data_IF_332691709886
#
_entry.id   IF_332691709886
#
_cell.length_a   1.000
_cell.length_b   1.000
_cell.length_c   1.000
_cell.angle_alpha   90.00
_cell.angle_beta   90.00
_cell.angle_gamma   90.00
#
_symmetry.space_group_name_H-M   'P 1'
#
loop_
_entity.id
_entity.type
_entity.pdbx_description
1 polymer ?
#
# COMPACT_ATOMS: atom_id res chain seq x y z
N UNK A 1 11.85 3.98 -58.50
CA UNK A 1 11.59 2.44 -57.77
C UNK A 1 12.06 3.11 -56.19
N UNK A 2 10.88 3.01 -55.43
CA UNK A 2 11.10 4.02 -54.10
C UNK A 2 12.02 2.99 -53.09
N UNK A 3 11.97 1.74 -53.55
CA UNK A 3 12.70 0.88 -52.82
C UNK A 3 14.32 0.86 -52.53
N UNK A 4 14.36 1.71 -53.55
CA UNK A 4 16.01 1.53 -54.01
C UNK A 4 16.38 2.78 -53.54
N UNK A 5 15.74 3.87 -54.00
CA UNK A 5 15.52 5.25 -52.95
C UNK A 5 15.91 5.15 -51.23
N UNK A 6 15.26 4.33 -51.24
CA UNK A 6 14.92 4.13 -49.70
C UNK A 6 16.27 3.52 -49.08
N UNK A 7 16.62 2.88 -49.86
CA UNK A 7 17.95 1.95 -49.16
C UNK A 7 19.04 2.73 -49.63
N UNK A 8 19.11 3.68 -50.50
CA UNK A 8 20.43 4.73 -50.79
C UNK A 8 20.61 5.33 -49.58
N UNK A 9 19.21 6.18 -49.15
CA UNK A 9 18.95 7.21 -48.79
C UNK A 9 19.36 6.39 -46.76
N UNK A 10 18.66 5.14 -46.62
CA UNK A 10 19.10 4.76 -44.83
C UNK A 10 20.68 4.19 -45.23
N UNK A 11 21.26 4.02 -46.32
CA UNK A 11 22.80 3.84 -45.92
C UNK A 11 23.74 5.15 -45.73
N UNK A 12 23.07 5.89 -46.54
CA UNK A 12 24.01 7.51 -46.72
C UNK A 12 23.45 8.09 -45.30
N UNK A 13 22.01 8.10 -45.13
CA UNK A 13 21.66 8.59 -43.43
C UNK A 13 22.32 7.85 -41.92
N UNK A 14 21.68 6.78 -42.04
CA UNK A 14 21.87 5.91 -41.02
C UNK A 14 23.14 4.89 -40.86
N UNK A 15 23.87 5.02 -42.30
CA UNK A 15 25.10 4.11 -42.31
C UNK A 15 24.37 2.69 -42.16
N UNK A 16 25.04 1.58 -43.20
CA UNK A 16 24.95 0.36 -43.54
C UNK A 16 26.19 -0.62 -43.13
N UNK A 17 26.08 -1.67 -42.39
CA UNK A 17 27.23 -2.35 -41.49
C UNK A 17 27.73 -3.18 -42.72
N UNK A 18 28.91 -2.49 -43.24
CA UNK A 18 29.33 -3.33 -44.49
C UNK A 18 30.02 -4.71 -44.17
N UNK A 19 30.86 -4.45 -42.80
CA UNK A 19 31.42 -5.81 -42.15
C UNK A 19 31.34 -5.97 -41.26
N UNK A 20 31.74 -7.07 -40.28
CA UNK A 20 32.17 -7.36 -38.72
C UNK A 20 34.00 -7.66 -38.61
N UNK A 21 34.42 -6.58 -37.70
CA UNK A 21 35.75 -6.74 -37.83
C UNK A 21 36.21 -7.43 -36.52
N UNK A 22 36.69 -8.78 -36.75
CA UNK A 22 37.03 -9.63 -35.16
C UNK A 22 38.02 -9.74 -34.90
N UNK A 23 38.40 -8.69 -33.94
CA UNK A 23 40.19 -8.45 -33.05
C UNK A 23 39.96 -8.96 -32.09
N UNK A 24 40.59 -10.03 -31.55
CA UNK A 24 40.48 -10.99 -30.19
C UNK A 24 39.53 -11.49 -30.16
N UNK A 25 39.28 -11.03 -28.98
CA UNK A 25 37.63 -11.68 -28.48
C UNK A 25 36.69 -10.27 -28.64
N UNK A 26 36.79 -9.68 -29.18
CA UNK A 26 35.58 -8.44 -29.67
C UNK A 26 35.47 -8.62 -30.65
N UNK A 27 34.13 -8.73 -31.42
CA UNK A 27 33.43 -8.13 -32.54
C UNK A 27 32.88 -6.79 -32.48
N UNK A 28 33.79 -6.13 -33.87
CA UNK A 28 33.13 -4.76 -33.49
C UNK A 28 32.79 -4.31 -35.26
N UNK A 29 31.22 -3.85 -35.43
CA UNK A 29 30.89 -3.55 -36.67
C UNK A 29 31.50 -2.35 -37.18
N UNK A 30 31.46 -2.38 -38.53
CA UNK A 30 32.10 -1.67 -39.29
C UNK A 30 30.90 -0.73 -40.40
N UNK A 31 30.67 0.52 -40.18
CA UNK A 31 29.64 0.91 -40.60
C UNK A 31 30.29 1.81 -41.91
N UNK A 32 29.46 1.95 -42.79
CA UNK A 32 29.88 2.84 -43.73
C UNK A 32 28.58 3.97 -43.94
N UNK A 33 28.63 5.18 -43.93
CA UNK A 33 27.64 6.10 -44.08
C UNK A 33 28.51 7.46 -44.55
N UNK A 34 27.69 8.53 -45.31
CA UNK A 34 28.23 9.85 -45.41
C UNK A 34 28.98 10.55 -44.43
N UNK A 35 30.24 11.39 -44.79
CA UNK A 35 30.43 12.64 -43.64
C UNK A 35 29.41 13.57 -42.96
N UNK A 36 29.20 13.56 -41.93
CA UNK A 36 28.29 14.21 -40.70
C UNK A 36 28.13 15.66 -41.30
N UNK A 37 28.96 16.84 -42.14
CA UNK A 37 29.14 17.40 -43.16
C UNK A 37 28.48 17.50 -44.36
N UNK A 38 27.80 16.43 -44.90
CA UNK A 38 27.52 16.13 -45.86
C UNK A 38 25.67 15.44 -45.83
N UNK A 39 25.02 15.19 -45.10
CA UNK A 39 24.03 14.71 -44.35
C UNK A 39 23.64 15.57 -43.43
N UNK A 40 24.15 16.58 -42.06
CA UNK A 40 23.29 17.19 -41.52
C UNK A 40 23.08 18.45 -42.13
N UNK A 41 23.09 19.03 -43.23
CA UNK A 41 22.15 20.16 -43.52
C UNK A 41 21.31 19.87 -45.19
N UNK A 42 20.33 20.26 -44.69
CA UNK A 42 19.07 19.78 -45.67
C UNK A 42 19.36 20.35 -47.29
N UNK A 43 19.49 21.68 -48.02
CA UNK A 43 20.24 21.45 -49.06
C UNK A 43 21.63 20.55 -49.64
N UNK A 44 22.13 20.12 -49.00
CA UNK A 44 22.84 19.47 -49.12
C UNK A 44 22.76 18.16 -49.19
N UNK A 45 21.48 17.52 -48.49
CA UNK A 45 21.08 16.15 -48.87
C UNK A 45 20.07 16.31 -49.72
N UNK A 46 19.75 16.98 -50.32
CA UNK A 46 19.53 17.45 -51.89
C UNK A 46 19.82 17.44 -52.72
N UNK A 47 21.64 17.88 -52.93
CA UNK A 47 22.42 17.57 -54.16
C UNK A 47 22.57 16.15 -54.12
N UNK A 48 22.68 15.32 -53.21
CA UNK A 48 22.96 14.02 -53.56
C UNK A 48 22.72 12.97 -54.68
N UNK A 49 23.93 12.61 -55.09
CA UNK A 49 23.42 12.42 -56.65
C UNK A 49 22.77 10.69 -56.10
N UNK A 50 21.85 10.03 -56.93
CA UNK A 50 21.22 8.94 -56.55
C UNK A 50 21.53 8.19 -58.16
N UNK A 51 22.60 6.77 -58.01
CA UNK A 51 22.28 5.87 -59.26
C UNK A 51 20.72 5.49 -59.38
N UNK A 52 21.01 5.44 -61.25
CA UNK A 52 19.40 5.12 -61.41
C UNK A 52 18.91 3.49 -62.05
N UNK A 53 18.53 2.97 -62.47
CA UNK A 53 18.40 1.59 -62.79
C UNK A 53 18.66 1.60 -64.19
N UNK A 54 18.41 2.34 -64.80
CA UNK A 54 18.59 3.14 -66.37
C UNK A 54 20.24 3.29 -66.42
N UNK A 55 20.96 3.64 -65.85
CA UNK A 55 22.29 4.12 -66.07
C UNK A 55 21.96 5.36 -65.98
N UNK A 56 23.19 6.20 -65.07
CA UNK A 56 22.71 7.66 -64.82
C UNK A 56 22.89 7.83 -63.55
N UNK A 57 22.81 9.03 -62.89
CA UNK A 57 22.11 9.67 -61.46
C UNK A 57 21.98 10.41 -61.10
N UNK A 58 20.51 11.05 -60.33
CA UNK A 58 20.04 11.94 -60.54
C UNK A 58 19.83 12.46 -59.12
N UNK A 59 20.23 14.13 -58.73
CA UNK A 59 20.00 14.44 -57.44
C UNK A 59 18.68 14.26 -56.90
N UNK A 60 18.69 14.13 -55.31
CA UNK A 60 17.80 13.69 -54.48
C UNK A 60 16.43 14.61 -54.54
N UNK A 61 16.88 15.82 -55.02
CA UNK A 61 15.83 17.21 -54.84
C UNK A 61 14.72 17.23 -56.28
N UNK A 62 15.12 16.32 -56.97
CA UNK A 62 14.77 16.05 -58.61
C UNK A 62 13.92 15.17 -58.00
N UNK A 63 13.73 14.16 -57.48
CA UNK A 63 12.51 12.97 -57.50
C UNK A 63 12.23 12.73 -55.67
N UNK A 64 12.63 13.78 -54.82
CA UNK A 64 12.02 14.00 -53.24
C UNK A 64 11.64 15.15 -52.73
N UNK A 65 10.71 16.14 -52.33
CA UNK A 65 10.69 16.63 -51.81
C UNK A 65 11.30 17.02 -50.46
N UNK A 66 12.25 17.53 -49.68
CA UNK A 66 12.81 17.40 -48.27
C UNK A 66 12.10 18.44 -47.69
N UNK A 67 11.51 18.26 -46.59
CA UNK A 67 10.72 19.20 -45.64
C UNK A 67 10.93 18.57 -44.12
N UNK A 68 11.92 19.43 -43.19
CA UNK A 68 11.64 19.72 -42.07
C UNK A 68 10.36 19.95 -41.11
N UNK A 69 9.95 18.74 -40.79
CA UNK A 69 8.70 18.40 -40.21
C UNK A 69 8.86 17.79 -38.53
N UNK A 70 8.32 18.45 -37.16
CA UNK A 70 7.62 18.14 -36.33
C UNK A 70 7.36 16.55 -35.96
N UNK A 71 8.25 15.72 -35.67
CA UNK A 71 7.21 14.38 -35.57
C UNK A 71 7.72 14.36 -34.28
N UNK A 72 6.81 13.27 -33.70
CA UNK A 72 6.85 12.15 -32.43
C UNK A 72 8.51 11.35 -32.45
N UNK A 73 9.56 11.69 -31.37
CA UNK A 73 10.68 11.56 -31.03
C UNK A 73 10.01 9.56 -30.87
N UNK A 74 9.09 9.58 -29.96
CA UNK A 74 9.30 8.44 -29.76
C UNK A 74 7.12 8.19 -29.31
N UNK A 75 6.72 7.13 -29.12
CA UNK A 75 5.49 6.65 -28.94
C UNK A 75 5.48 5.49 -27.86
N UNK A 76 5.00 6.67 -26.35
CA UNK A 76 4.70 5.57 -25.77
C UNK A 76 3.11 4.90 -25.50
N UNK A 77 3.31 3.52 -25.06
CA UNK A 77 1.68 3.25 -25.43
C UNK A 77 1.72 2.56 -23.76
N UNK A 78 0.38 2.48 -23.37
CA UNK A 78 -0.07 2.14 -22.26
C UNK A 78 -1.38 1.00 -22.62
N UNK A 79 -1.25 -0.09 -22.58
CA UNK A 79 -2.83 -1.03 -22.55
C UNK A 79 -3.12 -0.70 -23.88
N UNK A 80 -1.73 -0.27 -25.18
CA UNK A 80 -2.00 -0.69 -26.32
C UNK A 80 -2.98 0.87 -26.80
N UNK A 81 -2.90 1.55 -25.94
CA UNK A 81 -3.10 2.90 -26.28
C UNK A 81 -2.22 4.13 -26.44
N UNK A 82 -2.06 4.85 -27.01
CA UNK A 82 -0.96 6.31 -27.01
C UNK A 82 -0.92 6.56 -25.61
N UNK A 83 0.33 7.10 -24.90
CA UNK A 83 -0.04 7.79 -23.63
C UNK A 83 0.66 8.84 -23.50
N UNK A 84 0.81 10.09 -22.52
CA UNK A 84 1.61 10.95 -22.44
C UNK A 84 1.32 11.08 -21.24
N UNK A 85 2.69 11.03 -20.41
CA UNK A 85 3.07 11.05 -19.22
C UNK A 85 3.61 12.29 -18.70
N UNK A 86 2.51 13.04 -17.69
CA UNK A 86 2.32 14.30 -17.42
C UNK A 86 3.81 14.24 -15.84
N UNK A 87 4.70 14.26 -15.19
CA UNK A 87 4.99 14.00 -14.09
C UNK A 87 5.28 15.38 -13.44
N UNK A 88 5.17 15.51 -12.24
CA UNK A 88 5.47 15.93 -10.89
C UNK A 88 6.09 15.98 -9.41
N UNK A 89 6.85 16.83 -9.28
CA UNK A 89 6.85 16.04 -7.85
C UNK A 89 5.83 17.35 -6.97
N UNK A 90 6.02 16.44 -5.74
CA UNK A 90 5.02 16.80 -4.65
C UNK A 90 5.57 18.01 -3.43
N UNK A 91 5.41 18.85 -3.19
CA UNK A 91 5.57 19.94 -2.73
C UNK A 91 5.99 19.52 -1.21
N UNK A 92 6.84 20.05 -0.53
CA UNK A 92 6.97 19.91 1.07
C UNK A 92 5.58 19.57 2.39
N UNK A 93 5.71 18.75 2.87
CA UNK A 93 4.32 18.64 3.71
C UNK A 93 3.17 18.23 3.39
N UNK A 94 2.88 18.20 1.88
CA UNK A 94 1.53 17.28 1.41
C UNK A 94 1.70 16.07 1.43
N UNK A 95 0.72 15.59 1.91
CA UNK A 95 0.66 13.89 1.66
C UNK A 95 0.14 13.42 -0.33
N UNK A 96 0.17 12.48 -0.66
CA UNK A 96 0.61 12.08 -2.04
C UNK A 96 -1.18 11.76 -1.82
N UNK A 97 -2.37 11.44 -1.08
CA UNK A 97 -3.73 11.49 -0.94
C UNK A 97 -4.02 12.87 -1.75
N UNK A 98 -3.83 13.77 -0.78
CA UNK A 98 -4.07 15.29 -0.90
C UNK A 98 -4.00 15.63 -1.96
N UNK A 99 -2.57 15.55 -2.77
CA UNK A 99 -2.29 15.96 -3.57
C UNK A 99 -3.32 15.24 -5.17
N UNK A 100 -3.35 13.85 -4.93
CA UNK A 100 -4.33 13.24 -5.59
C UNK A 100 -5.65 13.79 -5.90
N UNK A 101 -6.18 14.07 -4.86
CA UNK A 101 -7.50 14.42 -4.58
C UNK A 101 -7.41 15.87 -5.48
N UNK A 102 -6.61 16.94 -5.35
CA UNK A 102 -6.61 18.26 -6.27
C UNK A 102 -6.48 17.53 -7.33
N UNK A 103 -5.68 17.01 -8.19
CA UNK A 103 -5.66 17.27 -9.24
C UNK A 103 -6.54 16.20 -10.13
N UNK A 104 -7.49 15.60 -9.15
CA UNK A 104 -8.54 14.83 -9.64
C UNK A 104 -9.57 15.66 -10.28
N UNK A 105 -9.65 16.81 -8.75
CA UNK A 105 -10.85 17.44 -8.77
C UNK A 105 -10.88 19.02 -9.88
N UNK A 106 -9.17 19.06 -10.48
CA UNK A 106 -8.83 19.66 -11.83
C UNK A 106 -9.43 19.17 -12.23
N UNK A 107 -8.72 17.82 -12.97
CA UNK A 107 -9.38 17.11 -13.81
C UNK A 107 -10.61 16.61 -14.13
N UNK A 108 -11.70 16.98 -13.10
CA UNK A 108 -13.05 16.98 -13.18
C UNK A 108 -13.69 17.91 -14.13
N UNK A 109 -12.44 19.13 -13.59
CA UNK A 109 -12.74 20.13 -14.12
C UNK A 109 -12.67 20.96 -15.56
N UNK A 110 -11.78 20.01 -16.27
CA UNK A 110 -11.32 20.15 -17.32
C UNK A 110 -12.30 19.58 -18.48
N UNK A 111 -12.81 20.63 -19.77
CA UNK A 111 -13.11 19.21 -20.48
C UNK A 111 -12.07 18.84 -21.02
N UNK A 112 -12.29 17.22 -21.32
CA UNK A 112 -11.59 16.44 -21.76
C UNK A 112 -11.92 16.48 -23.12
N UNK A 113 -11.01 16.31 -24.21
CA UNK A 113 -11.54 15.58 -25.75
C UNK A 113 -12.03 14.35 -25.84
N UNK A 114 -13.17 14.02 -26.55
CA UNK A 114 -13.81 12.51 -26.82
C UNK A 114 -12.49 11.87 -26.68
N UNK A 115 -12.68 10.90 -26.20
CA UNK A 115 -11.43 9.52 -26.92
C UNK A 115 -9.99 10.05 -26.18
N UNK A 116 -10.42 10.59 -25.31
CA UNK A 116 -8.93 10.82 -24.60
C UNK A 116 -9.53 10.55 -22.90
N UNK A 117 -9.00 9.32 -22.53
CA UNK A 117 -8.82 9.20 -20.85
C UNK A 117 -7.88 9.52 -20.03
N UNK A 118 -8.02 10.18 -18.91
CA UNK A 118 -7.29 10.58 -17.97
C UNK A 118 -7.45 9.90 -16.63
N UNK A 119 -6.01 9.15 -16.50
CA UNK A 119 -5.61 8.24 -15.53
C UNK A 119 -4.35 8.94 -14.54
N UNK A 120 -4.51 9.01 -13.18
CA UNK A 120 -3.72 9.12 -12.44
C UNK A 120 -2.80 7.90 -11.55
N UNK A 121 -1.79 7.81 -12.34
CA UNK A 121 -0.86 6.18 -12.79
C UNK A 121 0.28 6.29 -11.71
N UNK A 122 0.91 5.61 -11.47
CA UNK A 122 2.71 6.00 -10.57
C UNK A 122 2.35 5.43 -9.36
N UNK A 123 2.89 6.02 -8.11
CA UNK A 123 2.72 6.36 -7.02
C UNK A 123 1.73 6.01 -6.19
N UNK A 124 0.44 6.90 -6.67
CA UNK A 124 -0.86 6.58 -6.53
C UNK A 124 -1.37 5.90 -6.37
N UNK A 125 -1.10 5.07 -8.09
CA UNK A 125 -2.16 3.76 -8.40
C UNK A 125 -1.60 3.05 -7.14
N UNK A 126 -0.20 2.82 -7.16
CA UNK A 126 0.49 1.90 -6.54
C UNK A 126 0.30 1.94 -4.48
N UNK A 127 0.31 3.04 -3.94
CA UNK A 127 -0.48 3.30 -3.37
C UNK A 127 -2.02 2.94 -2.44
N UNK A 128 -3.11 3.10 -3.65
CA UNK A 128 -4.47 2.80 -3.76
C UNK A 128 -4.52 1.20 -3.69
N UNK A 129 -3.57 0.65 -4.46
CA UNK A 129 -3.89 -0.98 -5.24
C UNK A 129 -3.53 -1.69 -3.54
N UNK A 130 -2.25 -0.81 -3.32
CA UNK A 130 -1.34 -1.73 -2.13
C UNK A 130 -2.67 -1.20 -0.46
N UNK A 131 -2.78 -0.05 -0.19
CA UNK A 131 -3.98 -0.03 0.73
C UNK A 131 -5.47 -0.93 0.74
N UNK A 132 -5.79 -1.07 -0.94
CA UNK A 132 -6.81 -2.13 -0.53
C UNK A 132 -6.20 -3.53 -0.69
N UNK A 133 -5.81 -3.83 -1.04
CA UNK A 133 -4.72 -5.44 -0.62
C UNK A 133 -4.45 -5.30 0.68
N UNK A 134 -4.09 -4.46 1.14
CA UNK A 134 -3.70 -4.38 2.84
C UNK A 134 -5.46 -4.06 3.74
N UNK A 135 -6.16 -2.97 3.33
CA UNK A 135 -7.01 -3.53 3.99
C UNK A 135 -8.11 -4.66 3.88
N UNK A 136 -8.08 -5.52 2.75
CA UNK A 136 -8.44 -6.80 2.57
C UNK A 136 -7.37 -7.87 3.95
N UNK A 137 -6.53 -7.70 4.13
CA UNK A 137 -5.30 -8.43 4.30
C UNK A 137 -5.63 -8.42 6.51
N UNK A 138 -6.01 -7.12 6.55
CA UNK A 138 -6.78 -6.39 7.97
C UNK A 138 -8.00 -6.98 8.29
N UNK A 139 -8.52 -6.88 7.31
CA UNK A 139 -10.14 -7.92 7.15
C UNK A 139 -10.33 -9.05 7.71
N UNK A 140 -9.42 -9.61 6.59
CA UNK A 140 -8.77 -11.34 7.28
C UNK A 140 -8.02 -11.74 8.09
N UNK A 141 -7.55 -10.61 8.68
CA UNK A 141 -6.63 -10.91 10.22
C UNK A 141 -7.44 -10.59 11.21
N UNK A 142 -8.37 -9.75 11.23
CA UNK A 142 -9.67 -9.64 12.12
C UNK A 142 -10.50 -10.75 12.48
N UNK A 143 -10.66 -11.65 11.13
CA UNK A 143 -11.70 -12.84 10.68
C UNK A 143 -11.28 -14.07 11.84
N UNK A 144 -9.79 -13.74 11.02
CA UNK A 144 -8.54 -15.32 11.99
C UNK A 144 -8.68 -15.44 13.48
N UNK A 145 -8.03 -13.98 13.14
CA UNK A 145 -8.33 -13.69 15.09
C UNK A 145 -9.52 -13.92 15.75
N UNK A 146 -10.93 -13.36 15.40
CA UNK A 146 -11.54 -13.82 15.86
C UNK A 146 -11.85 -15.18 16.15
N UNK A 147 -12.05 -15.94 15.12
CA UNK A 147 -12.47 -17.52 14.84
C UNK A 147 -11.45 -17.93 15.79
N UNK A 148 -10.14 -17.76 15.58
CA UNK A 148 -9.53 -18.51 16.64
C UNK A 148 -9.51 -18.53 18.66
N UNK A 149 -9.56 -16.74 18.51
CA UNK A 149 -10.34 -16.88 19.98
C UNK A 149 -11.53 -17.52 20.36
N UNK A 150 -12.69 -17.28 19.48
CA UNK A 150 -13.86 -18.08 19.72
C UNK A 150 -13.76 -19.47 19.81
N UNK A 151 -13.18 -20.09 19.36
CA UNK A 151 -12.37 -21.61 19.42
C UNK A 151 -11.66 -21.96 20.44
N UNK A 152 -10.79 -21.35 20.77
CA UNK A 152 -10.03 -20.79 21.90
C UNK A 152 -10.38 -21.05 23.37
N UNK A 153 -11.58 -20.15 23.45
CA UNK A 153 -12.09 -19.87 24.56
C UNK A 153 -13.66 -20.28 24.89
N UNK A 154 -13.97 -20.91 23.63
CA UNK A 154 -15.46 -21.27 23.51
C UNK A 154 -16.98 -20.60 23.86
N UNK A 155 -16.38 -19.38 23.35
CA UNK A 155 -17.50 -18.64 23.23
C UNK A 155 -17.30 -17.19 22.55
N UNK A 156 -18.46 -16.82 22.06
CA UNK A 156 -18.57 -15.92 21.02
C UNK A 156 -18.12 -14.43 21.75
N UNK A 157 -18.60 -14.09 22.75
CA UNK A 157 -18.53 -13.01 23.23
C UNK A 157 -17.03 -12.60 23.90
N UNK A 158 -16.54 -13.14 24.17
CA UNK A 158 -14.94 -13.19 24.80
C UNK A 158 -14.27 -12.88 23.80
N UNK A 159 -14.02 -13.36 22.48
CA UNK A 159 -13.09 -12.94 21.55
C UNK A 159 -13.59 -11.34 21.05
N UNK A 160 -14.82 -10.57 21.10
CA UNK A 160 -15.31 -9.55 20.66
C UNK A 160 -15.30 -8.66 22.07
N UNK A 161 -14.92 -8.75 23.09
CA UNK A 161 -13.81 -8.26 23.99
C UNK A 161 -13.00 -7.67 23.93
N UNK A 162 -12.05 -8.71 23.73
CA UNK A 162 -10.67 -8.67 23.13
C UNK A 162 -10.12 -7.79 22.09
N UNK A 163 -11.76 -7.83 20.94
CA UNK A 163 -11.07 -7.43 19.39
C UNK A 163 -11.88 -5.61 20.30
N UNK A 164 -12.22 -5.49 21.24
CA UNK A 164 -12.50 -3.98 21.44
C UNK A 164 -11.40 -3.08 22.04
N UNK A 165 -10.31 -3.58 21.98
CA UNK A 165 -8.83 -3.28 22.63
C UNK A 165 -7.79 -2.31 21.07
N UNK A 166 -8.84 -3.30 19.90
CA UNK A 166 -7.97 -2.87 18.51
C UNK A 166 -8.56 -1.21 18.47
N UNK A 167 -9.71 -1.03 18.57
CA UNK A 167 -9.81 1.08 17.89
C UNK A 167 -8.60 1.74 18.71
N UNK A 168 -8.90 1.20 20.23
CA UNK A 168 -8.22 2.01 21.08
C UNK A 168 -6.37 2.22 20.68
N UNK A 169 -6.07 1.15 20.01
CA UNK A 169 -4.88 0.70 19.53
C UNK A 169 -4.90 1.84 18.47
N UNK A 170 -5.30 1.60 17.33
CA UNK A 170 -5.49 2.58 16.41
C UNK A 170 -5.55 4.14 16.63
N UNK A 171 -6.51 4.58 17.35
CA UNK A 171 -6.60 6.05 17.75
C UNK A 171 -5.37 6.35 18.67
N UNK A 172 -4.33 5.64 19.59
CA UNK A 172 -3.27 5.96 19.38
C UNK A 172 -2.19 5.96 18.94
N UNK A 173 -1.89 5.06 17.49
CA UNK A 173 -1.06 5.09 16.77
C UNK A 173 -1.31 6.15 15.60
N UNK A 174 -2.78 6.76 15.28
CA UNK A 174 -2.97 7.92 14.66
C UNK A 174 -2.61 9.14 15.39
N UNK A 175 -2.99 9.26 16.31
CA UNK A 175 -2.58 10.43 17.35
C UNK A 175 -0.95 10.75 17.55
N UNK A 176 -0.29 9.55 17.54
CA UNK A 176 1.34 9.51 17.20
C UNK A 176 1.89 10.40 16.03
N UNK A 177 1.22 9.62 14.87
CA UNK A 177 1.25 10.19 13.59
C UNK A 177 1.06 11.24 13.51
N UNK A 178 0.18 11.72 13.98
CA UNK A 178 -0.05 13.39 14.14
C UNK A 178 0.72 14.55 14.60
N UNK A 179 1.26 13.93 16.18
CA UNK A 179 1.82 14.29 17.00
C UNK A 179 3.41 15.04 16.38
N UNK A 180 4.04 13.40 15.46
CA UNK A 180 5.43 13.25 14.96
C UNK A 180 5.25 14.04 13.31
N UNK A 181 4.37 14.51 13.11
CA UNK A 181 3.92 14.76 11.62
C UNK A 181 4.05 13.84 10.50
N UNK A 182 4.72 12.68 10.29
CA UNK A 182 4.85 11.48 9.98
C UNK A 182 3.00 11.42 8.94
N UNK A 183 3.22 11.12 7.82
CA UNK A 183 1.84 10.62 6.59
C UNK A 183 1.83 9.15 7.15
N UNK A 184 0.87 8.95 6.80
CA UNK A 184 -0.10 7.73 7.10
C UNK A 184 0.24 7.08 5.52
N UNK A 185 0.86 6.09 5.62
CA UNK A 185 2.01 5.43 4.57
C UNK A 185 1.31 4.15 4.68
N UNK A 186 2.06 3.13 3.32
CA UNK A 186 1.89 1.82 3.31
C UNK A 186 2.18 0.62 4.33
N UNK A 187 3.64 1.57 5.20
CA UNK A 187 4.58 1.13 6.31
C UNK A 187 3.87 1.30 7.79
N UNK A 188 3.31 2.40 7.87
CA UNK A 188 2.19 2.87 8.90
C UNK A 188 0.99 1.81 8.83
N UNK A 189 0.70 1.21 8.01
CA UNK A 189 -0.48 0.07 7.58
C UNK A 189 0.15 -0.99 8.35
N UNK A 190 0.98 -1.32 7.78
CA UNK A 190 1.92 -2.62 8.33
C UNK A 190 1.91 -2.31 10.19
N UNK A 191 2.43 -1.52 10.37
CA UNK A 191 2.81 -1.24 11.44
C UNK A 191 0.78 -1.43 12.21
N UNK A 192 0.40 -1.35 11.63
CA UNK A 192 -1.20 -1.25 12.36
C UNK A 192 -1.43 -2.60 12.63
N UNK A 193 -0.96 -3.40 11.01
CA UNK A 193 -1.52 -4.83 11.68
C UNK A 193 -1.11 -5.59 12.53
N UNK A 194 -0.11 -4.86 12.77
CA UNK A 194 1.23 -5.70 13.44
C UNK A 194 1.02 -5.55 14.97
N UNK A 195 0.61 -3.61 15.43
CA UNK A 195 -0.48 -3.59 16.35
C UNK A 195 -1.21 -4.66 16.86
N UNK A 196 -2.26 -4.96 16.13
CA UNK A 196 -3.23 -5.77 16.72
C UNK A 196 -2.90 -7.06 16.82
N UNK A 197 -1.89 -7.53 16.53
CA UNK A 197 -1.38 -9.24 17.52
C UNK A 197 -0.56 -8.60 18.14
N UNK A 198 -0.53 -7.80 18.85
CA UNK A 198 0.29 -7.24 20.20
C UNK A 198 -0.36 -6.77 21.25
N UNK A 199 -1.54 -5.75 20.80
CA UNK A 199 -2.81 -5.29 21.76
C UNK A 199 -3.65 -6.69 22.13
N UNK A 200 -3.80 -7.64 21.18
CA UNK A 200 -4.57 -9.11 21.12
C UNK A 200 -4.04 -9.50 22.60
N UNK A 201 -2.73 -9.67 22.31
CA UNK A 201 -1.68 -10.59 23.16
C UNK A 201 -2.25 -10.48 24.95
N UNK A 202 -2.40 -8.97 24.78
CA UNK A 202 -2.14 -8.32 26.25
C UNK A 202 -3.94 -8.66 26.83
N UNK A 203 -4.52 -8.09 25.79
CA UNK A 203 -6.11 -8.53 26.01
C UNK A 203 -6.50 -10.34 26.53
N UNK A 204 -6.24 -10.73 25.68
CA UNK A 204 -6.58 -12.42 26.05
C UNK A 204 -5.73 -12.91 26.92
N UNK A 205 -4.41 -12.34 27.42
CA UNK A 205 -4.09 -12.99 29.13
C UNK A 205 -4.58 -12.40 29.68
N UNK A 206 -5.35 -11.42 29.79
CA UNK A 206 -6.01 -10.44 31.00
C UNK A 206 -7.58 -11.45 31.22
N UNK A 207 -8.09 -11.31 29.84
CA UNK A 207 -9.47 -12.53 30.33
C UNK A 207 -9.16 -13.71 30.53
N UNK A 208 -8.33 -14.11 30.05
CA UNK A 208 -7.47 -16.27 30.51
C UNK A 208 -7.50 -16.12 31.97
N UNK A 209 -6.91 -15.07 32.63
CA UNK A 209 -6.67 -15.08 34.32
C UNK A 209 -7.80 -14.74 34.76
N UNK A 210 -8.75 -14.19 34.14
CA UNK A 210 -10.14 -13.55 34.90
C UNK A 210 -11.01 -14.88 34.94
N UNK A 211 -11.01 -15.53 33.46
CA UNK A 211 -11.77 -16.91 33.81
C UNK A 211 -11.20 -17.40 34.27
N UNK A 212 -9.83 -18.02 34.81
CA UNK A 212 -9.65 -18.64 35.48
C UNK A 212 -9.66 -18.72 36.93
N UNK A 213 -9.78 -17.56 37.50
CA UNK A 213 -10.11 -16.75 38.78
C UNK A 213 -11.73 -17.12 39.20
N UNK A 214 -12.26 -16.72 38.08
CA UNK A 214 -13.42 -17.45 38.20
C UNK A 214 -14.06 -18.63 38.21
N UNK A 215 -13.32 -20.12 37.37
CA UNK A 215 -13.30 -21.10 37.11
C UNK A 215 -12.98 -21.73 38.91
N UNK A 216 -12.15 -21.26 39.41
CA UNK A 216 -11.62 -21.25 40.97
C UNK A 216 -13.36 -20.55 41.99
N UNK A 217 -13.83 -19.98 41.58
CA UNK A 217 -14.99 -19.85 42.24
C UNK A 217 -15.50 -18.51 42.64
N UNK A 218 -14.12 -17.45 42.78
CA UNK A 218 -13.89 -16.21 42.75
C UNK A 218 -15.24 -15.27 41.93
N UNK A 219 -15.49 -14.57 43.52
CA UNK A 219 -16.15 -13.23 42.54
C UNK A 219 -15.92 -12.85 41.81
N UNK A 220 -16.66 -12.44 41.08
CA UNK A 220 -16.19 -11.45 39.85
C UNK A 220 -15.56 -10.16 39.86
N UNK A 221 -15.76 -9.25 40.41
CA UNK A 221 -15.22 -8.08 40.79
C UNK A 221 -13.63 -8.32 41.59
N UNK A 222 -13.68 -9.70 42.35
CA UNK A 222 -12.08 -9.91 42.57
C UNK A 222 -11.50 -10.84 41.68
N UNK A 223 -11.89 -11.58 41.18
CA UNK A 223 -11.30 -12.24 39.37
C UNK A 223 -10.66 -11.00 39.30
N UNK A 224 -11.85 -9.57 38.63
CA UNK A 224 -10.74 -9.17 37.82
C UNK A 224 -9.57 -7.84 38.50
N UNK A 225 -9.72 -7.73 39.87
CA UNK A 225 -9.01 -6.90 40.77
C UNK A 225 -7.62 -8.15 40.93
N UNK A 226 -7.24 -9.42 40.67
CA UNK A 226 -6.64 -10.46 40.91
C UNK A 226 -6.14 -10.50 39.73
N UNK A 227 -6.83 -10.56 38.56
CA UNK A 227 -5.85 -10.76 37.23
C UNK A 227 -5.36 -9.07 36.41
N UNK A 228 -5.86 -8.41 37.04
CA UNK A 228 -5.29 -6.89 36.81
C UNK A 228 -3.69 -6.38 37.76
N UNK A 229 -4.16 -6.67 38.64
CA UNK A 229 -2.56 -6.76 39.45
C UNK A 229 -1.61 -7.93 39.21
N UNK A 230 -1.80 -9.01 39.19
CA UNK A 230 -0.91 -10.18 38.72
C UNK A 230 -0.18 -9.89 37.32
N UNK A 231 -0.99 -9.08 36.31
CA UNK A 231 -0.70 -8.99 34.67
C UNK A 231 -0.64 -7.31 34.51
N UNK A 232 0.10 -6.71 35.47
CA UNK A 232 0.38 -5.05 35.47
C UNK A 232 1.71 -5.06 35.05
N UNK A 233 2.43 -5.85 36.05
CA UNK A 233 3.79 -6.10 35.53
C UNK A 233 4.38 -6.77 34.58
N UNK A 234 4.40 -8.43 33.77
CA UNK A 234 4.01 -8.70 33.16
C UNK A 234 3.83 -7.79 31.63
N UNK A 235 2.50 -7.11 31.53
CA UNK A 235 2.13 -6.30 30.28
C UNK A 235 2.71 -5.37 30.33
N UNK A 236 3.36 -4.68 31.46
CA UNK A 236 4.37 -3.40 31.34
C UNK A 236 5.66 -3.57 30.68
N UNK A 237 6.24 -4.73 31.31
CA UNK A 237 7.57 -5.47 30.71
C UNK A 237 7.37 -5.80 29.27
N UNK A 238 6.48 -6.50 28.58
CA UNK A 238 6.50 -6.57 27.42
C UNK A 238 6.10 -5.46 25.89
N UNK A 239 5.54 -4.31 26.65
CA UNK A 239 4.80 -3.04 26.13
C UNK A 239 6.29 -1.76 26.24
N UNK A 240 7.06 -1.96 27.43
CA UNK A 240 7.89 -1.28 27.73
C UNK A 240 9.41 -1.60 26.47
N UNK A 241 10.00 -3.18 26.38
CA UNK A 241 10.27 -3.72 25.85
C UNK A 241 10.40 -3.64 24.33
N UNK A 242 9.06 -3.23 23.87
CA UNK A 242 8.63 -3.25 22.52
C UNK A 242 9.20 -2.23 22.21
N UNK A 243 8.58 -0.83 23.11
CA UNK A 243 8.65 0.56 22.38
C UNK A 243 10.40 1.12 22.51
N UNK A 244 10.86 0.75 23.54
CA UNK A 244 12.46 0.60 23.72
C UNK A 244 13.26 0.04 22.51
N UNK A 245 12.35 -0.84 22.32
CA UNK A 245 13.29 -1.70 20.77
C UNK A 245 12.69 -1.15 19.84
N UNK A 246 11.74 -0.42 19.27
CA UNK A 246 11.31 0.32 18.31
C UNK A 246 11.63 1.35 18.26
N UNK A 247 12.26 2.25 19.23
CA UNK A 247 12.63 3.21 19.49
C UNK A 247 14.29 4.29 18.80
N UNK A 248 15.03 2.97 18.13
CA UNK A 248 15.75 3.42 17.36
C UNK A 248 15.38 3.53 15.73
N UNK A 249 14.36 2.71 15.41
CA UNK A 249 13.41 2.63 14.52
C UNK A 249 12.70 4.14 13.77
N UNK A 250 12.01 4.41 15.20
CA UNK A 250 11.47 5.62 14.71
C UNK A 250 11.68 6.65 14.71
N UNK A 251 13.17 6.78 15.53
CA UNK A 251 14.08 7.80 15.50
C UNK A 251 15.53 7.77 14.08
N UNK A 252 15.23 6.93 13.49
CA UNK A 252 15.68 7.32 11.79
C UNK A 252 17.17 7.03 12.28
N UNK A 253 17.68 6.55 13.14
CA UNK A 253 19.08 6.44 13.29
C UNK A 253 19.85 5.97 11.93
N UNK A 254 19.82 5.97 11.12
CA UNK A 254 20.56 5.84 9.82
C UNK A 254 20.17 6.16 8.77
N UNK A 255 21.21 6.39 7.72
CA UNK A 255 21.03 6.77 5.64
C UNK A 255 19.73 6.29 5.28
N UNK A 256 18.84 5.04 5.37
CA UNK A 256 18.41 4.90 5.19
C UNK A 256 16.80 4.17 5.80
N UNK A 257 16.77 4.91 6.76
CA UNK A 257 15.82 4.43 7.86
C UNK A 257 14.43 5.41 8.25
N UNK A 258 14.08 6.32 7.06
CA UNK A 258 13.24 7.49 7.08
C UNK A 258 11.74 6.49 6.48
N UNK A 259 11.90 5.36 5.74
CA UNK A 259 11.06 4.27 5.61
C UNK A 259 10.06 3.80 6.57
N UNK A 260 11.14 3.57 7.35
CA UNK A 260 10.36 2.63 8.50
C UNK A 260 10.51 3.54 9.74
N UNK A 261 10.23 4.48 9.71
CA UNK A 261 9.77 5.74 10.61
C UNK A 261 8.20 5.35 11.22
N UNK A 262 7.73 5.74 9.90
CA UNK A 262 6.25 5.38 10.10
C UNK A 262 5.73 4.36 10.78
N UNK A 263 6.19 3.19 10.51
CA UNK A 263 5.85 1.90 11.27
C UNK A 263 5.99 1.96 12.79
N UNK A 264 7.26 2.47 13.25
CA UNK A 264 7.99 2.61 14.52
C UNK A 264 6.91 3.70 15.26
N UNK A 265 6.72 4.70 14.59
CA UNK A 265 5.95 5.82 15.43
C UNK A 265 4.41 5.06 15.35
N UNK A 266 4.01 4.51 14.42
CA UNK A 266 2.57 3.87 14.59
C UNK A 266 2.89 2.75 16.01
N UNK A 267 3.56 2.12 15.80
CA UNK A 267 3.64 0.68 16.85
C UNK A 267 3.75 1.63 18.48
N UNK A 268 4.44 2.62 18.37
CA UNK A 268 4.81 2.96 19.67
C UNK A 268 3.67 4.13 20.20
N UNK A 269 2.61 4.73 19.07
CA UNK A 269 1.95 5.28 19.53
C UNK A 269 0.83 4.61 20.38
N UNK A 270 0.31 3.00 19.06
CA UNK A 270 -0.41 2.41 19.39
C UNK A 270 -0.34 1.38 20.64
N UNK A 271 1.16 1.44 21.04
CA UNK A 271 1.13 0.76 22.67
C UNK A 271 0.80 1.14 24.04
N UNK A 272 1.33 2.53 23.70
CA UNK A 272 1.25 3.31 24.70
C UNK A 272 -0.11 3.54 25.04
N UNK A 273 -0.88 3.73 24.07
CA UNK A 273 -2.47 4.20 24.16
C UNK A 273 -3.11 2.85 24.61
N UNK A 274 -2.98 1.57 24.04
CA UNK A 274 -3.26 0.22 24.21
C UNK A 274 -2.72 0.02 25.69
N UNK A 275 -1.91 0.16 25.80
CA UNK A 275 -1.43 -0.54 27.29
C UNK A 275 -1.96 0.22 28.48
N UNK A 276 -2.40 1.61 28.13
CA UNK A 276 -3.27 1.93 29.12
C UNK A 276 -4.79 1.93 29.12
N UNK A 277 -5.03 1.90 27.97
CA UNK A 277 -6.29 2.01 27.85
C UNK A 277 -6.85 0.58 27.83
N UNK A 278 -6.41 -0.38 27.70
CA UNK A 278 -6.56 -1.65 27.75
C UNK A 278 -7.08 -2.06 29.48
N UNK A 279 -5.85 -1.88 29.88
CA UNK A 279 -6.25 -2.32 31.27
C UNK A 279 -7.41 -1.62 32.27
N UNK A 280 -7.57 -0.73 31.93
CA UNK A 280 -8.87 -0.03 32.36
C UNK A 280 -10.28 -0.16 31.38
N UNK A 281 -9.90 -0.54 30.32
CA UNK A 281 -11.42 -0.70 29.05
C UNK A 281 -12.10 -2.19 29.69
N UNK A 282 -11.26 -2.78 29.03
CA UNK A 282 -11.29 -4.56 29.44
C UNK A 282 -12.12 -5.06 30.36
N UNK A 283 -11.53 -4.89 31.58
CA UNK A 283 -12.15 -4.75 32.38
C UNK A 283 -13.91 -5.11 32.47
N UNK A 284 -13.65 -3.07 32.41
CA UNK A 284 -15.27 -2.26 32.10
C UNK A 284 -15.74 -3.26 31.26
N UNK A 285 -15.72 -3.54 29.99
CA UNK A 285 -16.25 -4.08 28.85
C UNK A 285 -16.49 -5.56 29.41
N UNK A 286 -15.45 -6.51 30.00
CA UNK A 286 -15.98 -7.50 30.82
C UNK A 286 -17.08 -7.72 31.49
N UNK A 287 -17.25 -6.85 32.22
CA UNK A 287 -18.41 -5.62 32.83
C UNK A 287 -19.38 -6.04 32.28
N UNK A 288 -19.96 -5.21 31.68
CA UNK A 288 -20.95 -5.04 30.66
C UNK A 288 -21.75 -5.84 29.65
N UNK A 289 -20.72 -7.07 29.47
CA UNK A 289 -21.04 -8.25 28.45
C UNK A 289 -21.40 -9.39 29.43
N UNK A 290 -20.59 -9.58 30.68
CA UNK A 290 -20.82 -10.98 31.18
C UNK A 290 -22.47 -10.57 31.74
N UNK A 291 -22.71 -9.34 32.20
CA UNK A 291 -24.24 -8.74 32.59
C UNK A 291 -25.23 -9.23 31.47
N UNK A 292 -24.94 -8.82 30.56
CA UNK A 292 -25.78 -9.08 29.19
C UNK A 292 -25.73 -10.52 28.85
N UNK A 293 -25.02 -11.13 28.99
CA UNK A 293 -24.80 -12.59 29.34
C UNK A 293 -25.96 -13.30 30.45
N UNK A 294 -25.53 -13.27 31.63
CA UNK A 294 -26.18 -13.59 32.90
C UNK A 294 -27.95 -13.51 32.63
N UNK A 295 -28.18 -11.79 32.35
CA UNK A 295 -29.63 -11.40 31.80
C UNK A 295 -30.17 -12.41 30.83
N UNK A 296 -29.42 -12.70 29.97
CA UNK A 296 -29.86 -13.43 28.38
C UNK A 296 -30.30 -14.89 29.17
N UNK A 297 -29.31 -15.61 29.91
CA UNK A 297 -29.65 -16.79 30.65
C UNK A 297 -30.46 -16.83 31.84
N UNK A 298 -30.63 -15.69 32.36
CA UNK A 298 -32.08 -15.82 33.29
C UNK A 298 -33.01 -15.42 32.64
N UNK A 299 -33.46 -14.61 31.43
CA UNK A 299 -34.47 -14.60 30.53
C UNK A 299 -34.77 -15.58 29.86
N UNK A 300 -33.89 -16.70 29.31
CA UNK A 300 -34.05 -18.37 28.77
C UNK A 300 -34.74 -18.85 29.67
N UNK A 301 -34.16 -18.97 30.73
CA UNK A 301 -34.35 -19.85 32.15
C UNK A 301 -35.76 -19.68 32.21
N UNK A 302 -36.34 -18.49 32.55
CA UNK A 302 -37.64 -17.79 33.31
C UNK A 302 -38.62 -18.14 32.14
N UNK A 303 -38.47 -18.33 30.81
CA UNK A 303 -39.04 -18.60 29.60
C UNK A 303 -39.25 -20.46 29.50
N UNK A 304 -38.47 -20.86 30.05
CA UNK A 304 -38.56 -22.68 29.63
C UNK A 304 -39.25 -23.24 30.91
N UNK A 305 -39.03 -22.50 32.10
CA UNK A 305 -40.25 -22.31 33.85
C UNK A 305 -41.61 -22.30 33.68
N UNK A 306 -42.43 -22.47 32.64
CA UNK A 306 -43.76 -21.93 32.11
C UNK A 306 -44.29 -23.47 32.18
N UNK A 307 -44.52 -24.08 33.25
CA UNK A 307 -45.51 -25.38 32.94
C UNK A 307 -46.78 -25.06 31.98
N UNK A 308 -46.82 -25.62 31.30
CA UNK A 308 -47.91 -25.82 30.37
C UNK A 308 -49.34 -26.16 31.64
N UNK A 309 -49.70 -25.46 32.65
CA UNK A 309 -51.01 -25.81 33.40
C UNK A 309 -52.46 -25.94 32.37
N UNK A 310 -52.57 -26.17 31.08
CA UNK A 310 -53.36 -25.88 30.16
C UNK A 310 -53.96 -27.65 29.67
N UNK A 311 -53.20 -28.90 30.44
CA UNK A 311 -53.98 -30.29 29.94
C UNK A 311 -54.37 -30.90 31.05
N UNK A 312 -54.85 -30.72 32.10
CA UNK A 312 -55.73 -30.88 33.31
C UNK A 312 -57.00 -30.60 32.98
N UNK A 313 -57.88 -30.65 32.40
CA UNK A 313 -59.44 -30.50 32.21
C UNK A 313 -59.79 -30.94 31.42
N UNK A 314 -59.94 -32.01 30.73
CA UNK A 314 -60.77 -32.48 29.86
C UNK A 314 -61.15 -34.62 30.12
#
# INVERSE_FOLDING_TARGET
NTMQLATVIRTFIGGDVATKLRQYEKETDVRVRLRSVDRDELDRLGQLMIPTVRGGSVNLSQVATLDLVGGPTQIDREDRSRQIVIGGNIAQYRSLGDVKNDVQAKIAAMTVPEGVTVEISGQAQQMSENFQSLGIALALAIIFIYMVLASQFGSFLQPLTIMLALPLAVIGALVALLITGKIFDMLAFIGLILLMGLVTKNSILLIDYINQDRRRGMPRLEAILSAGSKRLRPILMTSLAMILGMLPVAFAFGSSSDFRVSMGVTVIGGLISSTLLTLVVIPVVYTFLDDLSSKFRRKVRVGAERPDESRREE
#
